data_IF_753743495885
#
_entry.id   IF_753743495885
#
_cell.length_a   1.000
_cell.length_b   1.000
_cell.length_c   1.000
_cell.angle_alpha   90.00
_cell.angle_beta   90.00
_cell.angle_gamma   90.00
#
_symmetry.space_group_name_H-M   'P 1'
#
loop_
_entity.id
_entity.type
_entity.pdbx_description
1 polymer ?
#
# COMPACT_ATOMS: atom_id res chain seq x y z
N UNK A 1 53.09 -12.37 -24.70
CA UNK A 1 52.44 -11.35 -24.77
C UNK A 1 51.22 -11.50 -25.52
N UNK A 2 50.38 -11.85 -24.66
CA UNK A 2 49.19 -12.45 -25.01
C UNK A 2 48.05 -10.72 -25.41
N UNK A 3 47.88 -10.93 -26.67
CA UNK A 3 46.95 -9.51 -27.02
C UNK A 3 45.55 -9.77 -26.98
N UNK A 4 44.81 -9.14 -25.79
CA UNK A 4 43.02 -9.71 -25.91
C UNK A 4 42.74 -8.52 -27.22
N UNK A 5 41.86 -9.58 -28.06
CA UNK A 5 41.80 -8.55 -28.86
C UNK A 5 40.09 -7.90 -28.28
N UNK A 6 39.84 -6.99 -28.84
CA UNK A 6 38.72 -5.72 -28.63
C UNK A 6 37.45 -6.77 -29.03
N UNK A 7 36.93 -7.00 -28.28
CA UNK A 7 35.41 -7.63 -28.77
C UNK A 7 34.53 -6.82 -29.13
N UNK A 8 34.70 -6.26 -30.56
CA UNK A 8 32.68 -6.05 -30.79
C UNK A 8 31.61 -6.11 -30.38
N UNK A 9 31.46 -5.69 -29.04
CA UNK A 9 30.91 -5.73 -28.55
C UNK A 9 28.84 -5.67 -29.51
N UNK A 10 28.77 -6.65 -30.41
CA UNK A 10 27.38 -6.73 -31.19
C UNK A 10 26.30 -6.07 -30.14
N UNK A 11 25.99 -4.47 -29.80
CA UNK A 11 24.60 -4.26 -29.22
C UNK A 11 23.39 -4.71 -29.30
N UNK A 12 22.79 -6.18 -29.02
CA UNK A 12 22.30 -6.52 -29.51
C UNK A 12 21.22 -5.87 -28.52
N UNK A 13 20.34 -4.92 -29.41
CA UNK A 13 19.12 -4.02 -28.61
C UNK A 13 17.77 -5.40 -28.53
N UNK A 14 18.20 -6.32 -27.67
CA UNK A 14 16.89 -7.42 -26.93
C UNK A 14 16.08 -6.42 -26.27
N UNK A 15 16.29 -5.46 -26.17
CA UNK A 15 15.23 -4.55 -25.36
C UNK A 15 14.67 -3.80 -26.06
N UNK A 16 13.41 -3.48 -25.87
CA UNK A 16 12.48 -2.20 -26.38
C UNK A 16 12.52 -1.27 -25.66
N UNK A 17 13.45 -0.31 -26.31
CA UNK A 17 13.42 1.03 -25.57
C UNK A 17 12.60 1.93 -24.81
N UNK A 18 11.31 1.17 -25.08
CA UNK A 18 9.88 1.66 -24.63
C UNK A 18 9.33 1.06 -23.09
N UNK A 19 10.30 0.06 -23.73
CA UNK A 19 10.02 -1.23 -22.09
C UNK A 19 11.44 -0.62 -21.10
N UNK A 20 12.50 -0.11 -21.59
CA UNK A 20 13.36 -0.28 -20.48
C UNK A 20 14.25 1.26 -20.73
N UNK A 21 14.25 1.80 -19.41
CA UNK A 21 14.56 2.97 -19.00
C UNK A 21 16.03 2.90 -18.57
N UNK A 22 16.87 3.64 -19.69
CA UNK A 22 18.07 3.90 -19.07
C UNK A 22 18.02 4.22 -17.63
N UNK A 23 17.35 4.86 -16.81
CA UNK A 23 17.65 5.58 -15.41
C UNK A 23 16.71 4.63 -14.43
N UNK A 24 17.21 4.50 -13.79
CA UNK A 24 16.11 4.17 -12.46
C UNK A 24 14.86 5.53 -11.75
N UNK A 25 13.55 4.94 -11.89
CA UNK A 25 12.64 5.73 -11.71
C UNK A 25 13.17 6.43 -10.12
N UNK A 26 12.59 7.72 -10.09
CA UNK A 26 12.96 7.74 -8.48
C UNK A 26 11.46 7.84 -7.88
N UNK A 27 10.51 7.53 -8.42
CA UNK A 27 9.43 6.90 -7.66
C UNK A 27 8.29 5.39 -8.22
N UNK A 28 8.42 4.51 -7.27
CA UNK A 28 8.00 3.12 -7.51
C UNK A 28 6.23 3.34 -6.86
N UNK A 29 4.93 3.27 -7.63
CA UNK A 29 4.00 2.88 -7.01
C UNK A 29 3.65 1.58 -7.17
N UNK A 30 2.99 0.19 -6.43
CA UNK A 30 2.77 -0.77 -6.38
C UNK A 30 1.14 -0.38 -6.03
N UNK A 31 0.23 -1.07 -6.36
CA UNK A 31 -1.29 -0.72 -6.28
C UNK A 31 -1.98 -2.78 -5.99
N UNK A 32 -2.10 -2.50 -5.31
CA UNK A 32 -3.43 -3.95 -4.69
C UNK A 32 -2.61 -5.40 -5.03
N UNK A 33 -1.33 -5.53 -4.19
CA UNK A 33 -0.84 -6.50 -3.96
C UNK A 33 -1.72 -7.47 -3.44
N UNK A 34 -2.21 -7.57 -2.67
CA UNK A 34 -3.18 -8.28 -2.35
C UNK A 34 -4.20 -9.24 -2.91
N UNK A 35 -4.18 -8.30 -4.51
CA UNK A 35 -4.75 -9.46 -5.47
C UNK A 35 -4.18 -10.72 -5.46
N UNK A 36 -2.94 -10.54 -5.58
CA UNK A 36 -1.86 -11.93 -5.84
C UNK A 36 -2.53 -13.09 -5.18
N UNK A 37 -2.86 -13.24 -4.45
CA UNK A 37 -3.32 -13.98 -3.09
C UNK A 37 -4.72 -14.01 -2.89
N UNK A 38 -5.90 -12.92 -3.71
CA UNK A 38 -7.15 -13.03 -3.09
C UNK A 38 -7.99 -13.58 -4.25
N UNK A 39 -7.19 -14.16 -5.82
CA UNK A 39 -7.84 -14.17 -6.53
C UNK A 39 -8.52 -15.29 -6.33
N UNK A 40 -10.07 -15.12 -6.10
CA UNK A 40 -11.30 -15.69 -6.13
C UNK A 40 -12.01 -17.06 -7.29
N UNK A 41 -10.59 -17.45 -7.78
CA UNK A 41 -11.24 -18.28 -8.77
C UNK A 41 -11.53 -20.08 -8.50
N UNK A 42 -11.09 -20.18 -7.12
CA UNK A 42 -10.49 -21.73 -7.03
C UNK A 42 -11.42 -22.54 -5.43
N UNK A 43 -12.96 -22.82 -5.67
CA UNK A 43 -14.03 -22.86 -5.10
C UNK A 43 -13.94 -24.25 -3.55
N UNK A 44 -12.48 -24.58 -4.10
CA UNK A 44 -11.83 -25.76 -3.12
C UNK A 44 -11.01 -25.91 -2.09
N UNK A 45 -9.98 -24.21 -2.56
CA UNK A 45 -8.78 -23.77 -2.08
C UNK A 45 -8.96 -23.78 -0.48
N UNK A 46 -7.96 -24.39 0.35
CA UNK A 46 -8.39 -24.23 1.90
C UNK A 46 -8.07 -22.92 2.14
N UNK A 47 -9.13 -22.22 3.38
CA UNK A 47 -8.82 -20.74 3.39
C UNK A 47 -7.70 -20.69 4.42
N UNK A 48 -6.59 -21.39 4.57
CA UNK A 48 -5.31 -21.13 5.16
C UNK A 48 -4.48 -21.01 4.34
N UNK A 49 -4.50 -21.00 2.84
CA UNK A 49 -3.06 -20.80 1.91
C UNK A 49 -2.41 -19.56 1.84
N UNK A 50 -3.07 -18.48 2.16
CA UNK A 50 -3.25 -16.74 2.26
C UNK A 50 -2.59 -16.14 3.45
N UNK A 51 -1.49 -16.42 4.31
CA UNK A 51 -1.02 -15.82 5.49
C UNK A 51 -0.06 -14.41 4.84
N UNK A 52 -0.32 -13.94 6.13
CA UNK A 52 0.17 -12.17 5.91
C UNK A 52 1.92 -12.17 5.40
N UNK A 53 2.57 -13.60 6.29
CA UNK A 53 3.50 -14.35 5.77
C UNK A 53 3.95 -14.09 4.59
N UNK A 54 3.01 -14.47 3.32
CA UNK A 54 3.78 -14.64 2.09
C UNK A 54 3.07 -13.34 1.35
N UNK A 55 2.15 -12.34 2.08
CA UNK A 55 2.54 -11.15 1.33
C UNK A 55 3.71 -10.03 1.89
N UNK A 56 4.04 -10.27 3.24
CA UNK A 56 5.13 -9.49 4.14
C UNK A 56 6.66 -9.87 3.25
N UNK A 57 6.55 -11.25 2.36
CA UNK A 57 7.53 -12.35 1.82
C UNK A 57 7.84 -11.49 0.67
N UNK A 58 6.65 -11.36 -0.27
CA UNK A 58 6.37 -10.39 -1.08
C UNK A 58 6.92 -9.07 -1.16
N UNK A 59 6.50 -8.34 -0.39
CA UNK A 59 7.01 -6.80 0.38
C UNK A 59 8.32 -6.59 0.18
N UNK A 60 9.09 -7.74 0.90
CA UNK A 60 10.35 -7.78 1.63
C UNK A 60 11.05 -8.45 -0.11
N UNK A 61 10.85 -8.94 -0.89
CA UNK A 61 11.45 -9.20 -2.44
C UNK A 61 11.29 -7.67 -3.29
N UNK A 62 10.24 -6.86 -3.20
CA UNK A 62 10.06 -5.44 -3.72
C UNK A 62 11.12 -4.63 -2.83
N UNK A 63 11.09 -4.69 -2.00
CA UNK A 63 12.22 -3.44 -1.26
C UNK A 63 13.79 -4.30 -1.48
N UNK A 64 14.25 -5.52 -1.60
CA UNK A 64 15.61 -6.06 -2.76
C UNK A 64 15.69 -5.52 -3.58
N UNK A 65 14.54 -5.63 -4.21
CA UNK A 65 14.61 -5.43 -5.74
C UNK A 65 14.42 -3.29 -6.39
N UNK A 66 13.95 -2.90 -5.51
CA UNK A 66 14.30 -1.43 -5.23
C UNK A 66 15.59 -1.51 -4.47
N UNK A 67 16.21 -2.20 -3.55
CA UNK A 67 17.68 -1.84 -3.49
C UNK A 67 18.48 -1.53 -4.57
N UNK A 68 18.40 -3.38 -5.23
CA UNK A 68 19.07 -2.96 -6.58
C UNK A 68 19.21 -1.87 -7.33
N UNK A 69 18.06 -1.70 -7.20
CA UNK A 69 18.15 -0.22 -8.53
C UNK A 69 18.89 0.94 -8.04
N UNK A 70 19.27 1.56 -6.63
CA UNK A 70 19.75 2.34 -6.31
C UNK A 70 21.14 2.48 -6.59
N UNK A 71 21.71 1.14 -6.79
CA UNK A 71 23.34 1.34 -7.48
C UNK A 71 23.38 1.66 -8.95
N UNK A 72 21.97 1.97 -9.81
CA UNK A 72 21.93 2.48 -10.59
C UNK A 72 21.21 3.78 -11.45
N UNK A 73 21.09 4.38 -10.12
CA UNK A 73 20.43 5.74 -9.32
C UNK A 73 22.24 6.80 -9.58
N UNK A 74 22.01 7.59 -10.39
CA UNK A 74 22.84 8.69 -10.22
C UNK A 74 22.75 9.68 -9.36
N UNK A 75 21.49 10.28 -8.78
CA UNK A 75 20.96 11.18 -7.86
C UNK A 75 20.71 10.22 -6.32
N UNK A 76 19.66 9.61 -6.32
CA UNK A 76 18.53 9.56 -4.98
C UNK A 76 18.37 8.01 -5.79
N UNK A 77 17.63 7.11 -4.28
CA UNK A 77 17.40 5.69 -4.09
C UNK A 77 15.80 5.71 -4.72
N UNK A 78 15.20 5.03 -5.29
CA UNK A 78 13.93 5.18 -5.44
C UNK A 78 13.58 5.22 -4.56
N UNK A 79 11.73 5.96 -4.49
CA UNK A 79 11.06 5.54 -3.74
C UNK A 79 9.90 4.56 -3.54
N UNK A 80 9.34 3.96 -2.30
CA UNK A 80 8.34 2.99 -2.91
C UNK A 80 7.20 3.99 -2.02
N UNK A 81 6.11 3.50 -2.80
CA UNK A 81 4.70 4.16 -2.15
C UNK A 81 3.63 2.53 -2.84
N UNK A 82 3.19 1.92 -1.71
CA UNK A 82 2.20 0.83 -1.48
C UNK A 82 1.14 0.95 -1.12
N UNK A 83 -0.06 0.66 -2.65
CA UNK A 83 -1.56 1.33 -1.77
C UNK A 83 -2.14 -0.45 -1.60
N UNK A 84 -2.68 -0.61 -0.80
CA UNK A 84 -3.82 -2.22 -0.70
C UNK A 84 -4.36 -1.88 0.39
N UNK A 85 -5.87 -2.23 -0.40
CA UNK A 85 -6.85 -2.17 0.36
C UNK A 85 -7.53 -3.66 1.03
N UNK A 86 -6.86 -4.86 0.34
CA UNK A 86 -6.76 -6.36 0.71
C UNK A 86 -6.31 -6.53 1.96
N UNK A 87 -5.13 -5.62 2.67
CA UNK A 87 -4.32 -6.12 3.76
C UNK A 87 -4.95 -6.67 5.02
N UNK A 88 -6.09 -6.00 5.30
CA UNK A 88 -7.34 -6.48 6.28
C UNK A 88 -7.77 -7.80 6.05
N UNK A 89 -7.63 -8.39 4.60
CA UNK A 89 -8.38 -10.11 4.11
C UNK A 89 -7.27 -11.06 5.13
N UNK A 90 -6.16 -10.89 4.89
CA UNK A 90 -4.97 -11.61 5.10
C UNK A 90 -5.04 -12.29 6.77
N UNK A 91 -4.88 -13.35 7.17
CA UNK A 91 -5.04 -14.22 8.52
C UNK A 91 -4.08 -14.04 8.93
N UNK A 92 -3.51 -14.11 10.08
CA UNK A 92 -2.35 -14.87 10.97
C UNK A 92 -2.42 -15.78 11.07
N UNK A 93 -1.62 -16.82 10.63
CA UNK A 93 -1.25 -18.23 11.57
C UNK A 93 -1.23 -18.08 13.08
N UNK A 94 -2.66 -17.98 13.51
CA UNK A 94 -1.84 -18.07 15.53
C UNK A 94 -2.30 -19.37 15.55
N UNK A 95 -0.52 -19.67 15.79
CA UNK A 95 -0.22 -20.84 16.62
C UNK A 95 -1.10 -21.23 18.21
N UNK A 96 -2.11 -22.34 17.52
CA UNK A 96 -3.01 -22.47 18.67
C UNK A 96 -1.67 -22.89 19.88
N UNK A 97 -1.66 -22.00 20.91
CA UNK A 97 -0.68 -22.36 22.16
C UNK A 97 -1.19 -23.48 22.39
N UNK A 98 -0.36 -24.64 23.16
CA UNK A 98 -1.02 -26.19 23.42
C UNK A 98 -1.51 -25.56 24.95
N UNK A 99 -3.11 -25.43 24.59
CA UNK A 99 -4.39 -25.64 25.68
C UNK A 99 -3.80 -26.68 26.47
N UNK A 100 -3.31 -26.68 27.88
CA UNK A 100 -3.22 -27.44 28.84
C UNK A 100 -4.81 -28.31 28.59
N UNK A 101 -4.92 -29.51 28.03
CA UNK A 101 -5.84 -30.12 27.77
C UNK A 101 -6.03 -30.93 29.33
N UNK A 102 -6.64 -30.68 29.89
CA UNK A 102 -7.29 -31.61 31.03
C UNK A 102 -8.80 -30.96 31.20
N UNK A 103 -9.27 -29.74 31.00
CA UNK A 103 -10.68 -29.62 31.33
C UNK A 103 -11.42 -28.13 29.92
N UNK A 104 -12.18 -28.92 29.82
CA UNK A 104 -13.26 -27.44 28.81
C UNK A 104 -13.41 -27.55 27.22
N UNK A 105 -14.59 -28.02 26.96
CA UNK A 105 -14.61 -28.17 25.52
C UNK A 105 -15.49 -27.13 25.18
N UNK A 106 -15.03 -26.06 25.15
CA UNK A 106 -16.21 -24.84 24.71
C UNK A 106 -15.09 -24.52 23.46
N UNK A 107 -15.63 -23.74 23.00
CA UNK A 107 -15.74 -22.96 21.14
C UNK A 107 -14.30 -22.47 21.56
N UNK A 108 -12.95 -23.00 21.12
CA UNK A 108 -12.12 -21.81 21.70
C UNK A 108 -11.63 -21.53 19.76
N UNK A 109 -12.84 -20.68 19.33
CA UNK A 109 -12.62 -19.20 18.57
C UNK A 109 -11.03 -18.92 18.12
N UNK A 110 -10.26 -19.42 17.29
CA UNK A 110 -8.73 -18.13 17.43
C UNK A 110 -9.26 -17.13 17.37
N UNK A 111 -8.49 -15.92 18.62
CA UNK A 111 -8.28 -14.75 18.20
C UNK A 111 -7.66 -14.25 17.14
N UNK A 112 -8.38 -13.14 16.46
CA UNK A 112 -8.08 -12.58 15.19
C UNK A 112 -7.67 -11.41 15.59
N UNK A 113 -5.98 -11.85 15.46
CA UNK A 113 -5.08 -10.58 15.75
C UNK A 113 -5.18 -9.59 14.56
N UNK A 114 -5.58 -8.22 14.90
CA UNK A 114 -5.27 -7.20 13.91
C UNK A 114 -3.94 -7.12 13.14
N UNK A 115 -3.97 -7.09 11.91
CA UNK A 115 -2.52 -7.40 11.08
C UNK A 115 -1.92 -5.81 10.95
N UNK A 116 -2.62 -4.99 11.08
CA UNK A 116 -2.07 -3.45 10.21
C UNK A 116 -0.47 -3.36 11.39
N UNK A 117 -1.32 -3.19 12.52
CA UNK A 117 -0.02 -3.30 13.55
C UNK A 117 1.46 -4.07 13.17
N UNK A 118 1.36 -5.25 12.52
CA UNK A 118 3.07 -5.56 12.44
C UNK A 118 2.99 -5.26 11.24
N UNK A 119 2.09 -5.04 10.23
CA UNK A 119 2.27 -4.15 8.50
C UNK A 119 3.26 -2.61 8.70
N UNK A 120 2.66 -2.29 9.72
CA UNK A 120 3.14 -0.90 9.78
C UNK A 120 4.46 -0.89 9.97
N UNK A 121 4.64 -1.74 10.85
CA UNK A 121 6.11 -1.46 11.27
C UNK A 121 7.73 -1.34 10.58
N UNK A 122 6.56 -2.06 8.73
CA UNK A 122 7.83 -2.50 8.34
C UNK A 122 8.08 -0.86 7.16
N UNK A 123 7.35 0.00 7.34
CA UNK A 123 7.28 1.47 6.86
C UNK A 123 7.44 2.35 7.61
N UNK A 124 8.17 3.47 6.59
CA UNK A 124 7.90 4.96 7.35
C UNK A 124 7.26 5.31 7.39
N UNK A 125 6.25 5.20 6.80
CA UNK A 125 5.33 6.14 6.48
C UNK A 125 3.85 5.63 6.14
N UNK A 126 3.11 5.12 7.10
CA UNK A 126 1.61 4.77 6.80
C UNK A 126 0.45 5.78 6.32
N UNK A 127 -0.19 5.35 5.46
CA UNK A 127 -1.32 6.24 4.61
C UNK A 127 -2.70 5.61 5.22
N UNK A 128 -4.13 5.90 5.76
CA UNK A 128 -4.98 5.93 5.87
C UNK A 128 -6.13 7.04 5.91
N UNK A 129 -6.69 5.88 4.21
CA UNK A 129 -7.95 6.55 3.83
C UNK A 129 -8.98 6.51 4.85
N UNK A 130 -9.64 7.79 5.18
CA UNK A 130 -10.78 8.37 5.90
C UNK A 130 -11.81 8.16 4.99
N UNK A 131 -13.17 7.50 5.46
CA UNK A 131 -14.45 7.97 4.43
C UNK A 131 -15.13 9.08 5.44
N UNK A 132 -15.76 9.92 5.08
CA UNK A 132 -16.08 11.13 5.76
C UNK A 132 -17.86 10.99 6.56
N UNK A 133 -18.12 9.24 6.21
CA UNK A 133 -19.40 8.90 6.42
C UNK A 133 -18.90 9.08 8.00
N UNK A 134 -18.38 9.17 8.37
CA UNK A 134 -17.93 8.89 10.18
C UNK A 134 -17.78 10.22 10.44
N UNK A 135 -17.17 11.44 9.88
CA UNK A 135 -17.18 13.03 10.28
C UNK A 135 -18.95 13.01 10.57
N UNK A 136 -18.38 13.39 11.96
CA UNK A 136 -19.56 14.69 12.77
C UNK A 136 -18.93 15.72 12.30
N UNK A 137 -19.43 16.72 11.59
CA UNK A 137 -18.89 17.64 11.57
C UNK A 137 -18.89 18.89 12.72
N UNK A 138 -17.85 19.64 13.97
CA UNK A 138 -18.71 19.69 14.95
C UNK A 138 -19.25 21.03 14.37
N UNK A 139 -20.35 20.77 15.62
CA UNK A 139 -21.94 21.56 15.24
C UNK A 139 -22.11 23.20 15.08
N UNK A 140 -20.96 23.63 14.56
CA UNK A 140 -21.14 25.12 14.23
C UNK A 140 -20.97 25.99 12.67
N UNK A 141 -21.55 25.96 12.07
CA UNK A 141 -21.44 26.65 10.96
C UNK A 141 -23.38 25.67 10.00
N UNK A 142 -23.82 26.24 9.60
CA UNK A 142 -24.77 26.28 8.24
C UNK A 142 -24.06 26.19 6.84
N UNK A 143 -23.01 25.23 6.67
CA UNK A 143 -22.41 25.84 5.52
C UNK A 143 -22.95 24.32 4.22
N UNK A 144 -24.41 24.96 3.79
CA UNK A 144 -25.19 23.40 3.05
C UNK A 144 -23.75 23.11 1.87
N UNK A 145 -23.17 21.65 2.00
CA UNK A 145 -22.47 21.01 1.44
C UNK A 145 -24.06 20.82 0.16
N UNK A 146 -23.45 21.35 -1.47
CA UNK A 146 -24.08 21.06 -2.31
C UNK A 146 -24.07 19.35 -2.27
N UNK A 147 -25.33 19.10 -2.73
CA UNK A 147 -25.71 17.81 -3.00
C UNK A 147 -24.96 16.99 -4.11
N UNK A 148 -24.31 15.98 -3.34
CA UNK A 148 -23.02 15.36 -4.91
C UNK A 148 -21.60 15.33 -4.50
N UNK A 149 -21.44 16.60 -3.03
CA UNK A 149 -19.65 16.44 -3.32
C UNK A 149 -19.24 15.29 -2.23
N UNK A 150 -18.70 14.34 -2.44
CA UNK A 150 -18.32 13.17 -1.47
C UNK A 150 -16.40 13.89 -1.02
N UNK A 151 -16.63 14.44 0.26
CA UNK A 151 -15.09 15.17 0.66
C UNK A 151 -14.62 13.65 1.18
N UNK A 152 -13.42 13.16 0.92
CA UNK A 152 -12.08 12.63 0.92
C UNK A 152 -11.04 12.88 1.85
N UNK A 153 -10.33 12.12 2.75
CA UNK A 153 -9.36 12.16 3.73
C UNK A 153 -8.50 11.31 3.76
N UNK A 154 -7.31 12.01 3.35
CA UNK A 154 -6.24 11.08 3.65
C UNK A 154 -5.13 11.58 4.86
N UNK A 155 -5.10 10.58 6.10
CA UNK A 155 -4.08 10.69 6.70
C UNK A 155 -2.75 10.11 6.85
N UNK A 156 -1.72 10.74 6.67
CA UNK A 156 -0.70 10.27 6.67
C UNK A 156 0.50 10.16 7.80
N UNK A 157 0.99 9.18 8.53
CA UNK A 157 1.62 9.45 9.98
C UNK A 157 3.16 9.21 9.76
N UNK A 158 3.99 9.63 10.15
CA UNK A 158 5.33 8.13 10.83
C UNK A 158 5.38 7.93 11.85
N UNK A 159 5.59 6.34 11.10
CA UNK A 159 5.51 5.25 12.31
C UNK A 159 7.21 5.00 12.74
N UNK A 160 7.06 5.05 14.24
CA UNK A 160 8.08 4.60 15.53
C UNK A 160 8.64 6.10 15.99
N UNK A 161 8.23 7.08 15.97
CA UNK A 161 8.03 8.60 16.78
C UNK A 161 7.25 8.41 17.88
N UNK A 162 7.42 8.14 18.96
CA UNK A 162 6.67 8.39 19.89
C UNK A 162 6.58 10.03 20.79
N UNK A 163 6.83 10.73 19.49
CA UNK A 163 6.87 12.32 19.71
C UNK A 163 5.25 12.61 20.32
N UNK A 164 4.70 12.94 21.12
CA UNK A 164 3.39 13.21 21.83
C UNK A 164 3.22 14.60 20.99
N UNK A 165 3.82 14.91 19.98
CA UNK A 165 3.34 16.23 19.40
C UNK A 165 2.13 15.39 17.88
N UNK A 166 1.17 15.58 17.71
CA UNK A 166 0.25 16.09 16.51
C UNK A 166 0.95 16.56 15.30
N UNK A 167 1.89 17.10 15.34
CA UNK A 167 2.58 17.79 14.18
C UNK A 167 3.77 16.66 13.49
N UNK A 168 3.14 15.45 13.72
CA UNK A 168 3.76 13.75 12.66
C UNK A 168 2.99 13.34 11.60
N UNK A 169 1.57 14.42 12.47
CA UNK A 169 0.47 13.46 11.12
C UNK A 169 -0.01 14.89 10.35
N UNK A 170 0.11 13.94 8.74
CA UNK A 170 0.04 15.18 7.59
C UNK A 170 -1.65 14.79 7.17
N UNK A 171 -2.53 15.65 7.05
CA UNK A 171 -3.64 15.30 6.45
C UNK A 171 -3.73 15.95 4.96
N UNK A 172 -4.32 15.19 4.26
CA UNK A 172 -4.33 15.37 2.59
C UNK A 172 -6.27 15.46 2.82
N UNK A 173 -6.82 16.41 2.05
CA UNK A 173 -8.30 16.16 2.05
C UNK A 173 -8.15 16.92 0.40
N UNK A 174 -9.33 16.55 0.19
CA UNK A 174 -10.23 16.40 -1.22
C UNK A 174 -11.35 16.44 -1.47
N UNK A 175 -12.26 16.96 -2.14
CA UNK A 175 -13.60 16.76 -2.88
C UNK A 175 -13.75 16.20 -4.25
N UNK A 176 -13.94 15.21 -4.18
CA UNK A 176 -14.63 14.25 -5.17
C UNK A 176 -16.34 14.92 -5.85
N UNK A 177 -16.05 15.73 -7.01
CA UNK A 177 -17.44 16.10 -7.98
C UNK A 177 -18.08 14.59 -8.38
N UNK A 178 -18.69 13.79 -8.09
CA UNK A 178 -19.56 12.91 -8.73
C UNK A 178 -20.02 13.70 -10.42
N UNK A 179 -19.73 13.71 -11.46
CA UNK A 179 -20.17 13.95 -12.34
C UNK A 179 -21.12 12.91 -12.19
N UNK A 180 -22.86 13.28 -12.24
CA UNK A 180 -23.40 12.37 -13.29
C UNK A 180 -23.62 12.64 -14.96
N UNK A 181 -22.57 11.34 -14.63
CA UNK A 181 -22.46 10.98 -16.15
C UNK A 181 -23.67 10.40 -16.79
N UNK A 182 -24.18 11.38 -17.93
CA UNK A 182 -25.30 10.86 -18.98
C UNK A 182 -24.26 9.95 -19.82
N UNK A 183 -22.85 10.53 -20.38
CA UNK A 183 -21.90 10.10 -21.14
C UNK A 183 -20.55 9.76 -20.91
N UNK A 184 -19.81 8.92 -20.98
CA UNK A 184 -18.08 8.59 -20.87
C UNK A 184 -17.15 8.02 -19.74
N UNK A 185 -17.84 7.80 -18.84
CA UNK A 185 -16.97 6.53 -17.67
C UNK A 185 -15.68 6.76 -17.30
N UNK A 186 -14.69 8.36 -17.48
CA UNK A 186 -14.03 8.92 -16.43
C UNK A 186 -14.46 10.37 -15.50
N UNK A 187 -14.07 9.61 -14.43
CA UNK A 187 -14.54 10.62 -13.25
C UNK A 187 -13.69 11.42 -13.23
N UNK A 188 -13.48 12.56 -13.41
CA UNK A 188 -12.43 13.55 -12.92
C UNK A 188 -12.26 13.97 -11.80
N UNK A 189 -11.21 13.77 -11.20
CA UNK A 189 -11.24 13.86 -9.29
C UNK A 189 -10.14 15.55 -9.51
N UNK A 190 -10.89 16.33 -8.64
CA UNK A 190 -9.95 17.84 -8.95
C UNK A 190 -9.43 17.44 -7.36
N UNK A 191 -8.69 18.07 -7.41
CA UNK A 191 -7.54 18.02 -6.06
C UNK A 191 -7.28 19.39 -5.72
N UNK A 192 -7.70 20.02 -4.58
CA UNK A 192 -7.74 21.48 -4.06
C UNK A 192 -6.85 20.95 -3.11
N UNK A 193 -4.89 21.26 -2.93
CA UNK A 193 -4.47 21.37 -2.05
C UNK A 193 -4.88 22.27 -0.71
N UNK A 194 -4.84 22.02 0.48
CA UNK A 194 -5.07 22.58 1.68
C UNK A 194 -3.71 22.76 1.90
N UNK A 195 -3.19 24.36 2.12
CA UNK A 195 -2.09 25.07 2.30
C UNK A 195 -1.35 24.12 3.71
N UNK A 196 -0.61 23.27 3.55
CA UNK A 196 0.34 22.87 4.98
C UNK A 196 0.54 24.17 5.80
N UNK A 197 -0.01 24.68 7.35
CA UNK A 197 0.38 25.39 7.80
C UNK A 197 1.22 24.88 8.48
#
# INVERSE_FOLDING_TARGET
MLRVQKNDVVAHNWANPQIVQATAPSLIILTQLSRYFLTSSDGDSPASAFTISSYLSLVNRIFVLVSNLKESSLASPPKLAIFDSGLLKFKLPVTNQPSNVLFDDSDHRPQEIQILPVAEKLFEWVGIFEDDSLYVPSSQGEETTAEGEQRRQLRLYRVGREDNDNDNVHTISWTEVACPSTWSKLNETHFKSGSLN
#
